data_IF_221131669576
#
_entry.id   IF_221131669576
#
_cell.length_a   1.000
_cell.length_b   1.000
_cell.length_c   1.000
_cell.angle_alpha   90.00
_cell.angle_beta   90.00
_cell.angle_gamma   90.00
#
_symmetry.space_group_name_H-M   'P 1'
#
loop_
_entity.id
_entity.type
_entity.pdbx_description
1 polymer ?
#
# COMPACT_ATOMS: atom_id res chain seq x y z
N UNK A 1 8.48 -20.71 23.65
CA UNK A 1 7.90 -19.86 22.89
C UNK A 1 7.01 -19.83 21.76
N UNK A 2 5.69 -19.14 21.42
CA UNK A 2 4.83 -19.33 21.19
C UNK A 2 4.08 -18.05 20.38
N UNK A 3 4.31 -18.13 18.92
CA UNK A 3 4.04 -16.97 18.25
C UNK A 3 2.74 -17.26 17.19
N UNK A 4 1.81 -16.29 17.05
CA UNK A 4 1.17 -16.04 16.06
C UNK A 4 1.65 -15.29 14.86
N UNK A 5 1.03 -15.39 13.96
CA UNK A 5 1.65 -14.94 12.68
C UNK A 5 0.31 -14.99 11.85
N UNK A 6 -0.13 -13.97 11.36
CA UNK A 6 -0.60 -13.17 10.48
C UNK A 6 -0.46 -12.28 9.52
N UNK A 7 -1.42 -12.21 8.24
CA UNK A 7 -1.45 -11.27 7.02
C UNK A 7 -2.70 -10.79 6.60
N UNK A 8 -2.71 -9.57 6.59
CA UNK A 8 -4.07 -8.79 6.85
C UNK A 8 -4.19 -7.38 5.87
N UNK A 9 -5.36 -7.69 5.39
CA UNK A 9 -5.36 -6.74 4.38
C UNK A 9 -4.87 -7.00 2.75
N UNK A 10 -5.27 -5.85 1.86
CA UNK A 10 -4.15 -6.21 0.62
C UNK A 10 -3.04 -6.75 0.51
N UNK A 11 -2.69 -7.42 -0.29
CA UNK A 11 -1.18 -8.23 -0.31
C UNK A 11 -0.18 -7.30 -1.13
N UNK A 12 1.00 -7.69 -1.24
CA UNK A 12 2.01 -7.19 -1.36
C UNK A 12 3.10 -8.16 -1.89
N UNK A 13 4.40 -7.74 -2.44
CA UNK A 13 5.14 -8.88 -3.24
C UNK A 13 6.11 -9.19 -1.59
N UNK A 14 6.43 -8.42 -1.19
CA UNK A 14 7.77 -8.56 -0.07
C UNK A 14 7.15 -9.29 1.43
N UNK A 15 5.52 -9.76 1.57
CA UNK A 15 4.79 -10.40 2.60
C UNK A 15 5.61 -11.78 3.08
N UNK A 16 5.84 -12.62 2.14
CA UNK A 16 6.45 -13.74 2.36
C UNK A 16 8.14 -13.53 2.65
N UNK A 17 8.66 -12.42 2.58
CA UNK A 17 9.91 -12.08 2.65
C UNK A 17 10.59 -11.44 4.04
N UNK A 18 8.74 -10.83 4.70
CA UNK A 18 8.95 -10.30 5.79
C UNK A 18 8.37 -11.13 6.83
N UNK A 19 7.85 -12.62 6.88
CA UNK A 19 7.69 -13.34 7.75
C UNK A 19 8.76 -14.54 7.98
N UNK A 20 9.16 -14.58 6.71
CA UNK A 20 10.85 -15.43 6.83
C UNK A 20 11.84 -14.58 7.48
N UNK A 21 12.16 -13.36 7.75
CA UNK A 21 12.83 -12.34 8.48
C UNK A 21 12.49 -12.53 9.88
N UNK A 22 11.30 -12.53 10.36
CA UNK A 22 10.55 -12.63 11.64
C UNK A 22 10.80 -14.06 12.34
N UNK A 23 10.70 -15.31 11.34
CA UNK A 23 10.59 -16.63 12.21
C UNK A 23 12.42 -17.12 11.81
N UNK A 24 13.16 -16.72 10.99
CA UNK A 24 14.67 -17.28 10.74
C UNK A 24 15.09 -16.35 12.17
N UNK A 25 14.78 -15.00 12.34
CA UNK A 25 15.72 -14.83 13.65
C UNK A 25 15.29 -15.31 14.86
N UNK A 26 14.02 -16.03 15.04
CA UNK A 26 13.56 -16.62 16.36
C UNK A 26 14.36 -17.64 16.60
N UNK A 27 14.01 -18.15 15.29
CA UNK A 27 14.55 -19.96 15.67
C UNK A 27 16.19 -19.66 15.61
N UNK A 28 17.02 -19.08 14.93
CA UNK A 28 18.03 -18.63 15.56
C UNK A 28 19.00 -18.36 16.52
N UNK A 29 17.18 -18.03 17.63
CA UNK A 29 17.66 -16.85 18.69
C UNK A 29 17.23 -17.52 20.15
N UNK A 30 16.01 -18.11 19.73
CA UNK A 30 15.26 -18.84 20.88
C UNK A 30 14.78 -20.41 20.63
N UNK A 31 15.23 -20.83 21.83
CA UNK A 31 15.38 -22.78 21.88
C UNK A 31 13.56 -22.39 21.83
N UNK A 32 13.23 -23.82 20.86
CA UNK A 32 11.71 -24.19 21.28
C UNK A 32 10.64 -23.12 21.07
N UNK A 33 10.85 -22.72 19.38
CA UNK A 33 9.92 -21.39 19.11
C UNK A 33 8.86 -22.47 18.07
N UNK A 34 7.28 -22.17 18.71
CA UNK A 34 6.82 -22.52 17.98
C UNK A 34 5.77 -21.18 17.17
N UNK A 35 5.59 -21.00 15.97
CA UNK A 35 4.63 -20.27 14.74
C UNK A 35 3.43 -20.95 14.36
N UNK A 36 2.67 -20.21 15.17
CA UNK A 36 1.18 -20.27 14.53
C UNK A 36 0.49 -19.41 13.72
N UNK A 37 0.92 -20.08 11.65
CA UNK A 37 0.36 -19.38 11.08
C UNK A 37 -1.18 -19.76 10.63
N UNK A 38 -1.87 -18.31 11.25
CA UNK A 38 -2.97 -18.07 10.88
C UNK A 38 -3.79 -17.61 9.46
N UNK A 39 -4.38 -18.31 9.00
CA UNK A 39 -4.64 -18.02 7.49
C UNK A 39 -6.15 -17.27 7.27
N UNK A 40 -5.78 -16.61 6.29
CA UNK A 40 -6.71 -15.31 5.96
C UNK A 40 -6.72 -14.39 6.91
N UNK A 41 -5.89 -13.95 7.28
CA UNK A 41 -5.44 -12.88 8.59
C UNK A 41 -6.21 -13.16 9.47
N UNK A 42 -7.28 -12.15 10.16
CA UNK A 42 -7.72 -11.85 11.38
C UNK A 42 -8.76 -12.77 11.43
N UNK A 43 -9.61 -12.82 10.31
CA UNK A 43 -10.31 -14.50 10.28
C UNK A 43 -9.86 -15.55 10.59
N UNK A 44 -9.00 -15.80 10.24
CA UNK A 44 -8.17 -16.92 10.86
C UNK A 44 -7.84 -17.26 12.78
N UNK A 45 -7.27 -15.87 12.77
CA UNK A 45 -7.63 -16.06 14.71
C UNK A 45 -9.27 -15.66 15.24
N UNK A 46 -10.12 -15.57 14.51
CA UNK A 46 -11.16 -15.42 15.07
C UNK A 46 -11.82 -16.53 14.88
N UNK A 47 -11.64 -17.22 14.14
CA UNK A 47 -11.92 -18.84 13.73
C UNK A 47 -11.08 -19.94 14.01
N UNK A 48 -10.09 -19.48 15.09
CA UNK A 48 -9.25 -20.49 15.38
C UNK A 48 -8.10 -21.66 14.31
N UNK A 49 -8.10 -20.79 13.10
CA UNK A 49 -8.16 -21.24 11.81
C UNK A 49 -6.35 -21.30 11.58
N UNK A 50 -5.79 -21.99 11.78
CA UNK A 50 -4.50 -21.58 11.51
C UNK A 50 -3.69 -22.93 11.01
N UNK A 51 -2.20 -23.02 10.72
CA UNK A 51 -1.06 -23.96 10.26
C UNK A 51 0.02 -23.64 11.09
N UNK A 52 0.37 -24.86 12.41
CA UNK A 52 1.56 -24.84 12.67
C UNK A 52 2.99 -24.90 11.74
N UNK A 53 3.83 -23.73 11.69
CA UNK A 53 4.71 -23.36 10.86
C UNK A 53 6.06 -24.06 11.54
N UNK A 54 6.55 -24.91 10.53
CA UNK A 54 8.31 -25.54 10.91
C UNK A 54 8.96 -24.45 10.29
N UNK A 55 10.06 -24.49 10.55
CA UNK A 55 11.81 -23.79 9.78
C UNK A 55 11.54 -24.03 8.71
N UNK A 56 10.77 -25.10 7.57
CA UNK A 56 11.31 -25.21 6.50
C UNK A 56 10.06 -24.65 5.92
N UNK A 57 8.92 -24.21 6.55
CA UNK A 57 8.05 -23.12 5.87
C UNK A 57 8.30 -22.21 5.25
N UNK A 58 9.39 -21.72 5.68
CA UNK A 58 10.29 -20.25 5.86
C UNK A 58 10.73 -20.34 4.45
N UNK A 59 11.60 -21.67 4.05
CA UNK A 59 12.70 -21.86 2.93
C UNK A 59 12.10 -21.82 1.68
N UNK A 60 12.87 -21.02 0.76
CA UNK A 60 12.53 -20.78 -0.54
C UNK A 60 11.45 -19.34 -0.75
N UNK A 61 10.87 -19.02 0.19
CA UNK A 61 10.04 -18.01 0.07
C UNK A 61 10.14 -16.41 0.05
N UNK A 62 11.65 -16.14 0.12
CA UNK A 62 12.35 -14.77 0.00
C UNK A 62 11.81 -14.38 -1.39
N UNK A 63 11.52 -15.00 -2.38
CA UNK A 63 11.12 -14.33 -3.82
C UNK A 63 9.89 -14.68 -4.04
N UNK A 64 9.37 -15.41 -3.22
CA UNK A 64 7.87 -15.73 -3.72
C UNK A 64 6.56 -14.54 -3.17
N UNK A 65 6.21 -13.76 -4.19
CA UNK A 65 4.89 -12.97 -3.91
C UNK A 65 3.87 -13.20 -3.44
N UNK A 66 2.76 -12.27 -3.00
CA UNK A 66 1.70 -12.45 -2.26
C UNK A 66 1.73 -13.37 -0.85
N UNK A 67 0.97 -13.79 -0.21
CA UNK A 67 1.20 -14.79 1.16
C UNK A 67 0.98 -16.17 1.71
N UNK A 68 2.10 -16.54 1.85
CA UNK A 68 1.68 -18.69 1.95
C UNK A 68 0.50 -18.45 3.16
N UNK A 69 0.11 -17.17 3.77
CA UNK A 69 -1.14 -17.66 4.87
C UNK A 69 -2.22 -17.15 4.59
N UNK A 70 -2.02 -16.61 3.53
CA UNK A 70 -3.59 -15.86 2.40
C UNK A 70 -3.75 -14.75 3.72
N UNK A 71 -4.68 -14.02 2.78
CA UNK A 71 -5.10 -12.24 3.41
C UNK A 71 -6.89 -12.37 3.26
N UNK A 72 -7.16 -12.00 4.09
CA UNK A 72 -8.71 -11.43 4.19
C UNK A 72 -9.02 -9.77 4.63
N UNK A 73 -10.14 -8.99 4.13
CA UNK A 73 -10.18 -7.84 5.31
C UNK A 73 -11.77 -7.56 5.73
N UNK A 74 -10.64 -7.75 6.92
CA UNK A 74 -11.21 -7.63 8.14
C UNK A 74 -11.78 -5.77 8.32
N UNK A 75 -12.59 -5.47 8.15
CA UNK A 75 -13.05 -4.15 8.13
C UNK A 75 -13.22 -3.25 9.88
N UNK A 76 -11.99 -2.46 9.93
CA UNK A 76 -11.92 -1.98 11.19
C UNK A 76 -13.62 -1.46 12.17
N UNK A 77 -13.89 -0.72 11.27
CA UNK A 77 -15.61 -0.32 11.43
C UNK A 77 -16.33 -1.36 11.73
N UNK A 78 -16.65 -2.50 11.37
CA UNK A 78 -17.31 -3.70 11.74
C UNK A 78 -16.39 -4.49 12.44
N UNK A 79 -15.77 -4.15 13.29
CA UNK A 79 -14.62 -5.16 13.90
C UNK A 79 -15.72 -5.32 15.77
N UNK A 80 -16.91 -4.22 15.89
CA UNK A 80 -17.66 -4.89 17.47
C UNK A 80 -19.00 -5.22 16.52
N UNK A 81 -18.66 -5.36 15.54
CA UNK A 81 -20.14 -5.78 15.20
C UNK A 81 -20.08 -7.58 15.31
N UNK A 82 -20.60 -8.19 15.54
CA UNK A 82 -20.84 -10.17 15.47
C UNK A 82 -20.57 -10.11 13.59
N UNK A 83 -19.83 -11.81 13.69
CA UNK A 83 -19.59 -11.72 12.61
C UNK A 83 -21.27 -12.73 12.49
N UNK A 84 -20.90 -13.35 10.81
CA UNK A 84 -22.76 -14.12 10.46
C UNK A 84 -23.07 -15.16 11.40
N UNK A 85 -22.01 -15.79 12.02
CA UNK A 85 -22.92 -16.54 13.31
C UNK A 85 -22.89 -15.78 14.61
N UNK A 86 -23.05 -14.50 14.53
CA UNK A 86 -23.50 -13.65 16.05
C UNK A 86 -21.66 -13.67 17.10
N UNK A 87 -21.02 -14.25 16.39
CA UNK A 87 -20.06 -14.36 17.29
C UNK A 87 -19.51 -12.70 17.69
N UNK A 88 -18.75 -12.57 18.91
CA UNK A 88 -17.95 -11.02 19.32
C UNK A 88 -16.69 -11.56 18.68
N UNK A 89 -15.77 -10.66 17.66
CA UNK A 89 -14.56 -10.88 16.68
C UNK A 89 -13.48 -10.31 17.90
N UNK A 90 -13.44 -9.80 18.65
CA UNK A 90 -12.38 -9.39 19.65
C UNK A 90 -12.32 -10.05 20.43
N UNK A 91 -13.48 -10.77 21.29
CA UNK A 91 -13.95 -11.86 22.30
C UNK A 91 -12.86 -13.32 21.74
N UNK A 92 -13.60 -13.60 20.44
CA UNK A 92 -12.69 -14.96 19.63
C UNK A 92 -11.51 -15.19 19.20
N UNK A 93 -10.43 -13.32 18.67
CA UNK A 93 -9.43 -13.35 19.10
C UNK A 93 -8.42 -13.40 20.09
N UNK A 94 -9.24 -13.46 21.67
CA UNK A 94 -8.99 -13.12 22.52
C UNK A 94 -8.84 -14.80 23.12
N UNK A 95 -10.42 -15.37 22.93
CA UNK A 95 -10.11 -16.82 23.30
C UNK A 95 -8.95 -17.78 22.49
N UNK A 96 -8.86 -17.52 21.36
CA UNK A 96 -7.64 -18.21 20.36
C UNK A 96 -6.89 -18.18 20.76
N UNK A 97 -6.21 -16.29 21.33
CA UNK A 97 -5.04 -15.84 21.44
C UNK A 97 -4.49 -17.46 23.06
N UNK A 98 -5.62 -17.13 23.90
CA UNK A 98 -5.32 -17.80 25.38
C UNK A 98 -5.51 -19.10 25.01
N UNK A 99 -6.19 -19.68 24.29
CA UNK A 99 -5.85 -21.10 24.19
C UNK A 99 -4.85 -21.80 23.70
N UNK A 100 -4.53 -21.33 22.60
CA UNK A 100 -3.42 -21.38 21.83
C UNK A 100 -2.42 -21.07 22.94
N UNK A 101 -1.92 -20.50 24.10
CA UNK A 101 -0.99 -19.88 25.09
C UNK A 101 -0.24 -19.34 24.43
N UNK A 102 -0.57 -18.14 23.19
CA UNK A 102 0.62 -17.83 22.14
C UNK A 102 1.28 -16.67 23.29
N UNK A 103 2.77 -16.27 23.16
CA UNK A 103 3.35 -15.31 24.28
C UNK A 103 3.11 -13.55 23.18
N UNK A 104 3.07 -13.67 21.95
CA UNK A 104 3.00 -12.18 21.08
C UNK A 104 1.99 -12.65 19.68
N UNK A 105 1.54 -12.27 18.81
CA UNK A 105 0.89 -11.31 17.91
C UNK A 105 2.13 -11.00 16.86
N UNK A 106 2.42 -11.70 16.00
CA UNK A 106 3.27 -10.99 14.58
C UNK A 106 2.13 -10.24 13.86
N UNK A 107 1.93 -9.15 13.42
CA UNK A 107 0.79 -8.46 12.13
C UNK A 107 0.90 -7.94 11.48
N UNK A 108 1.15 -8.50 10.07
CA UNK A 108 1.39 -7.71 8.84
C UNK A 108 0.40 -7.02 8.15
N UNK A 109 0.47 -6.05 8.34
CA UNK A 109 -0.65 -4.94 7.44
C UNK A 109 -0.67 -3.61 7.11
N UNK A 110 -1.68 -3.16 6.55
CA UNK A 110 -1.46 -1.66 6.28
C UNK A 110 -2.42 -0.70 7.43
N UNK A 111 -3.00 0.31 6.93
CA UNK A 111 -3.46 1.17 8.41
C UNK A 111 -4.95 0.70 9.24
N UNK A 112 -5.68 -0.13 8.02
CA UNK A 112 -7.14 -1.06 8.87
C UNK A 112 -6.52 -1.75 9.52
N UNK A 113 -5.51 -2.32 9.53
CA UNK A 113 -4.93 -3.86 10.72
C UNK A 113 -3.90 -3.16 11.70
N UNK A 114 -3.30 -1.41 11.22
CA UNK A 114 -3.18 -1.20 12.56
C UNK A 114 -4.33 -0.67 13.85
N UNK A 115 -4.81 -0.36 13.49
CA UNK A 115 -6.27 -0.27 14.17
C UNK A 115 -6.94 -1.52 15.14
N UNK A 116 -6.70 -2.28 13.99
CA UNK A 116 -6.92 -3.93 14.84
C UNK A 116 -6.01 -4.18 16.00
N UNK A 117 -4.66 -4.35 15.43
CA UNK A 117 -3.81 -4.24 16.19
C UNK A 117 -3.53 -3.93 17.79
N UNK A 118 -3.90 -2.23 17.10
CA UNK A 118 -3.91 -1.31 18.67
C UNK A 118 -4.99 -1.69 19.52
N UNK A 119 -6.03 -1.98 18.40
CA UNK A 119 -7.44 -2.55 19.87
C UNK A 119 -7.22 -3.77 20.49
N UNK A 120 -6.47 -4.91 19.99
CA UNK A 120 -6.17 -6.10 20.72
C UNK A 120 -4.87 -6.02 21.81
N UNK A 121 -3.64 -4.93 21.06
CA UNK A 121 -2.97 -4.49 22.38
C UNK A 121 -3.35 -4.04 23.79
N UNK A 122 -4.58 -2.68 23.45
CA UNK A 122 -5.31 -2.27 24.22
C UNK A 122 -6.22 -3.33 25.23
N UNK A 123 -6.54 -4.39 25.01
CA UNK A 123 -7.37 -5.49 25.17
C UNK A 123 -6.49 -6.54 26.13
N UNK A 124 -5.17 -6.00 26.21
CA UNK A 124 -4.34 -7.10 27.30
C UNK A 124 -3.48 -7.98 26.24
N UNK A 125 -3.31 -8.85 24.81
CA UNK A 125 -2.81 -9.06 24.05
C UNK A 125 -1.66 -8.52 23.63
N UNK A 126 -0.42 -9.26 23.99
CA UNK A 126 1.14 -8.40 23.23
C UNK A 126 0.98 -8.60 21.47
N UNK A 127 1.58 -7.81 21.04
CA UNK A 127 1.27 -7.42 19.45
C UNK A 127 2.48 -6.91 19.38
N UNK A 128 3.40 -7.14 18.21
CA UNK A 128 4.50 -6.47 17.36
C UNK A 128 4.02 -6.63 15.50
N UNK A 129 3.69 -5.28 14.85
CA UNK A 129 3.31 -4.78 13.85
C UNK A 129 4.05 -4.42 12.93
N UNK A 130 4.18 -5.04 11.19
CA UNK A 130 5.51 -4.46 10.21
C UNK A 130 4.66 -3.96 9.26
N UNK A 131 4.91 -2.81 8.81
CA UNK A 131 4.15 -1.72 8.01
C UNK A 131 4.15 -2.67 6.54
N UNK A 132 3.34 -2.88 5.73
CA UNK A 132 2.74 -3.39 4.89
C UNK A 132 1.94 -3.03 4.38
N UNK A 133 2.28 -2.51 3.22
CA UNK A 133 1.50 -1.96 2.45
C UNK A 133 2.24 -1.33 0.34
N UNK A 134 1.63 -0.99 -0.15
CA UNK A 134 2.39 -0.52 -1.61
C UNK A 134 1.88 0.99 -1.54
N UNK A 135 1.05 1.53 -0.84
CA UNK A 135 0.52 2.87 -0.84
C UNK A 135 1.67 3.60 -0.16
N UNK A 136 2.43 3.38 0.77
CA UNK A 136 3.33 3.98 1.66
C UNK A 136 2.79 4.84 2.77
N UNK A 137 1.96 4.75 3.01
CA UNK A 137 0.41 5.59 3.68
C UNK A 137 0.49 5.66 5.29
N UNK A 138 1.42 4.60 5.53
CA UNK A 138 1.87 4.65 7.26
C UNK A 138 2.33 5.47 7.54
N UNK A 139 2.17 6.38 9.10
CA UNK A 139 2.76 7.53 10.02
C UNK A 139 3.47 6.73 10.42
N UNK A 140 4.59 7.08 10.47
CA UNK A 140 5.97 6.77 11.74
C UNK A 140 6.94 5.86 10.95
N UNK A 141 6.89 5.43 9.67
CA UNK A 141 7.77 5.00 9.12
C UNK A 141 7.97 5.91 7.74
N UNK A 142 9.48 5.99 7.01
CA UNK A 142 9.72 6.20 5.97
C UNK A 142 9.17 5.77 4.41
N UNK A 143 9.30 4.52 4.79
CA UNK A 143 8.90 3.60 3.68
C UNK A 143 8.16 2.14 4.17
N UNK A 144 7.16 1.89 3.42
CA UNK A 144 6.93 0.66 3.78
C UNK A 144 7.22 -0.78 2.76
N UNK A 145 7.26 -1.79 3.08
CA UNK A 145 7.65 -3.01 2.30
C UNK A 145 6.56 -3.20 1.17
N UNK A 146 6.61 -3.59 0.10
CA UNK A 146 5.89 -3.90 -1.13
C UNK A 146 5.90 -2.22 -1.91
N UNK A 147 6.13 -1.56 -1.14
CA UNK A 147 5.90 0.42 -1.72
C UNK A 147 6.98 0.43 -3.47
N UNK A 148 7.90 -0.08 -2.77
CA UNK A 148 9.70 -0.05 -3.65
C UNK A 148 9.14 -1.11 -5.45
N UNK A 149 8.65 -2.30 -5.01
CA UNK A 149 8.15 -3.42 -5.98
C UNK A 149 7.06 -2.88 -6.98
N UNK A 150 6.05 -1.97 -6.08
CA UNK A 150 4.71 -1.92 -6.65
C UNK A 150 5.02 -0.89 -8.12
N UNK A 151 6.14 0.33 -7.35
CA UNK A 151 6.96 1.68 -7.75
C UNK A 151 7.61 1.07 -9.26
N UNK A 152 8.21 0.10 -8.80
CA UNK A 152 8.99 -0.78 -10.20
C UNK A 152 8.07 -1.34 -11.03
N UNK A 153 6.82 -1.91 -10.54
CA UNK A 153 5.95 -1.98 -11.71
C UNK A 153 4.90 -1.08 -12.40
N UNK A 154 4.89 -0.58 -11.61
CA UNK A 154 3.92 1.02 -12.19
C UNK A 154 5.03 1.67 -12.85
N UNK A 155 6.53 1.83 -12.49
CA UNK A 155 7.06 2.37 -13.90
C UNK A 155 7.62 1.43 -14.73
N UNK A 156 7.36 0.29 -15.12
CA UNK A 156 8.19 -0.43 -16.02
C UNK A 156 6.56 -0.57 -16.97
N UNK A 157 5.31 -0.62 -16.60
CA UNK A 157 4.43 0.28 -17.32
C UNK A 157 3.85 1.52 -18.18
N UNK A 158 4.45 2.21 -17.50
CA UNK A 158 5.09 3.37 -17.94
C UNK A 158 5.91 3.49 -19.45
N UNK A 159 6.84 3.06 -19.04
CA UNK A 159 8.15 2.76 -19.65
C UNK A 159 7.81 1.72 -21.22
N UNK A 160 6.89 0.85 -20.80
CA UNK A 160 5.98 0.20 -22.11
C UNK A 160 5.06 0.75 -23.09
N UNK A 161 4.76 1.79 -22.20
CA UNK A 161 3.44 3.17 -22.72
C UNK A 161 4.40 4.15 -23.65
N UNK A 162 5.25 4.80 -23.41
CA UNK A 162 6.75 5.01 -23.86
C UNK A 162 7.33 4.81 -24.70
N UNK A 163 7.78 3.38 -25.19
CA UNK A 163 7.54 3.32 -26.34
C UNK A 163 6.52 3.02 -27.87
N UNK A 164 5.28 2.77 -27.13
CA UNK A 164 4.25 3.19 -27.99
C UNK A 164 3.65 4.18 -28.53
N UNK A 165 3.98 4.82 -27.28
CA UNK A 165 3.49 6.57 -27.47
C UNK A 165 3.89 7.39 -28.47
N UNK A 166 5.79 6.90 -28.42
CA UNK A 166 6.84 7.51 -29.47
C UNK A 166 6.24 7.33 -30.71
N UNK A 167 5.60 6.18 -30.87
CA UNK A 167 4.72 5.52 -32.54
C UNK A 167 3.49 6.45 -32.92
N UNK A 168 2.87 6.90 -32.40
CA UNK A 168 1.11 7.61 -32.10
C UNK A 168 1.53 9.15 -31.43
N UNK A 169 0.79 9.75 -32.45
CA UNK A 169 0.73 11.60 -31.89
C UNK A 169 -0.26 11.27 -30.42
N UNK A 170 -0.42 10.56 -29.98
CA UNK A 170 -2.00 10.73 -28.54
C UNK A 170 -1.35 11.07 -27.38
N UNK A 171 -2.09 11.38 -26.61
CA UNK A 171 -2.25 10.97 -24.79
C UNK A 171 -2.50 9.96 -24.12
N UNK A 172 -1.74 9.76 -23.49
CA UNK A 172 -1.47 8.44 -23.16
C UNK A 172 -1.75 8.52 -21.30
N UNK A 173 -2.87 7.92 -20.64
CA UNK A 173 -3.15 7.71 -19.22
C UNK A 173 -2.65 6.54 -18.30
N UNK A 174 -1.98 6.56 -17.60
CA UNK A 174 -1.68 5.37 -16.69
C UNK A 174 -2.49 6.00 -15.08
N UNK A 175 -3.00 5.06 -14.85
CA UNK A 175 -4.20 4.97 -13.45
C UNK A 175 -3.26 3.75 -12.77
N UNK A 176 -2.96 4.73 -11.90
CA UNK A 176 -1.95 4.18 -10.71
C UNK A 176 -2.43 3.84 -9.45
N UNK A 177 -2.61 2.84 -8.71
CA UNK A 177 -2.83 2.76 -7.11
C UNK A 177 -2.62 3.30 -6.10
N UNK A 178 -2.72 3.32 -5.23
CA UNK A 178 -2.51 4.60 -3.86
C UNK A 178 -3.41 5.35 -2.84
N UNK A 179 -4.74 4.24 -3.58
CA UNK A 179 -6.22 4.61 -2.63
C UNK A 179 -6.16 6.09 -2.31
N UNK A 180 -5.67 6.69 -1.37
CA UNK A 180 -5.88 7.69 -1.12
C UNK A 180 -4.87 8.66 -1.02
N UNK A 181 -4.06 8.27 -1.12
CA UNK A 181 -2.04 9.13 -1.11
C UNK A 181 -1.29 8.95 -2.69
N UNK A 182 -0.77 9.70 -3.01
CA UNK A 182 0.06 9.70 -4.49
C UNK A 182 1.35 9.34 -4.80
N UNK A 183 1.74 8.79 -3.03
CA UNK A 183 2.95 8.16 -3.36
C UNK A 183 3.58 7.01 -4.40
N UNK A 184 2.90 6.16 -4.91
CA UNK A 184 2.96 5.43 -5.67
C UNK A 184 3.19 5.88 -6.91
N UNK A 185 1.92 7.04 -7.15
CA UNK A 185 1.71 7.37 -8.71
C UNK A 185 3.27 8.32 -8.95
N UNK A 186 3.81 9.41 -8.00
CA UNK A 186 4.38 10.57 -7.76
C UNK A 186 6.25 9.98 -8.10
N UNK A 187 6.01 8.93 -7.75
CA UNK A 187 7.24 7.58 -7.47
C UNK A 187 7.74 6.78 -9.02
N UNK A 188 6.81 6.74 -9.64
CA UNK A 188 6.19 5.71 -10.89
C UNK A 188 6.26 7.23 -11.88
N UNK A 189 5.58 8.04 -11.90
CA UNK A 189 5.42 8.59 -12.78
C UNK A 189 6.62 9.64 -12.86
N UNK A 190 7.45 10.00 -11.83
CA UNK A 190 8.76 9.98 -12.53
C UNK A 190 10.02 9.38 -12.71
N UNK A 191 9.85 8.67 -11.99
CA UNK A 191 10.80 7.34 -12.88
C UNK A 191 10.27 6.86 -14.30
N UNK A 192 9.29 7.26 -14.54
CA UNK A 192 9.00 6.84 -15.98
C UNK A 192 8.82 7.83 -16.97
N UNK A 193 9.60 9.22 -16.35
CA UNK A 193 9.31 10.48 -16.87
C UNK A 193 7.81 10.54 -18.23
N UNK A 194 6.77 10.72 -16.92
CA UNK A 194 5.49 11.36 -17.38
C UNK A 194 5.59 13.05 -17.29
N UNK A 195 4.78 13.46 -18.20
CA UNK A 195 4.91 14.86 -18.21
C UNK A 195 4.03 15.31 -17.68
N UNK A 196 2.87 14.58 -17.19
CA UNK A 196 1.93 14.98 -16.02
C UNK A 196 2.07 14.37 -15.14
N UNK A 197 1.65 14.37 -14.18
CA UNK A 197 1.69 13.90 -12.70
C UNK A 197 0.25 14.22 -11.85
N UNK A 198 -0.74 13.37 -11.73
CA UNK A 198 -2.04 14.07 -10.81
C UNK A 198 -2.22 13.06 -9.85
N UNK A 199 -2.16 13.95 -8.60
CA UNK A 199 -2.04 12.81 -7.01
C UNK A 199 -3.33 13.60 -5.95
N UNK A 200 -3.43 12.71 -5.48
CA UNK A 200 -5.03 13.34 -4.55
C UNK A 200 -4.61 14.37 -3.68
N UNK A 201 -3.47 14.70 -3.45
CA UNK A 201 -3.02 15.69 -2.33
C UNK A 201 -2.84 17.34 -3.22
N UNK A 202 -2.55 17.38 -4.33
CA UNK A 202 -2.83 18.36 -5.29
C UNK A 202 -4.24 18.29 -5.63
N UNK A 203 -5.06 18.89 -5.82
CA UNK A 203 -6.54 19.02 -6.85
C UNK A 203 -6.32 19.38 -7.96
N UNK A 204 -6.48 18.99 -8.93
CA UNK A 204 -6.17 18.95 -10.26
C UNK A 204 -7.11 19.73 -10.90
N UNK A 205 -6.99 20.65 -11.70
CA UNK A 205 -7.53 22.10 -12.53
C UNK A 205 -7.24 21.62 -14.39
N UNK A 206 -8.51 20.63 -14.24
CA UNK A 206 -8.14 20.24 -15.66
C UNK A 206 -7.55 21.43 -17.47
N UNK A 207 -8.24 22.66 -17.19
CA UNK A 207 -7.76 23.60 -17.84
C UNK A 207 -6.06 23.65 -17.79
N UNK A 208 -5.23 23.56 -16.55
CA UNK A 208 -3.94 23.35 -16.67
C UNK A 208 -3.23 22.46 -16.79
N UNK A 209 -4.13 21.31 -16.90
CA UNK A 209 -3.35 19.73 -17.93
C UNK A 209 -3.47 19.86 -19.18
N UNK A 210 -4.57 20.60 -19.66
CA UNK A 210 -5.02 20.86 -20.97
C UNK A 210 -3.77 21.76 -21.26
N UNK A 211 -3.57 22.88 -20.82
CA UNK A 211 -2.42 24.02 -21.19
C UNK A 211 -0.94 23.21 -21.40
N UNK A 212 -0.57 22.24 -20.64
CA UNK A 212 0.34 21.23 -20.51
C UNK A 212 0.37 20.72 -21.77
N UNK A 213 -0.45 19.73 -22.28
CA UNK A 213 -0.70 19.01 -23.37
C UNK A 213 -0.69 20.12 -24.35
N UNK A 214 -1.52 21.60 -24.75
CA UNK A 214 -1.35 22.39 -25.95
C UNK A 214 0.32 22.83 -26.06
N UNK A 215 1.04 23.26 -24.64
CA UNK A 215 2.37 23.57 -24.45
C UNK A 215 3.12 22.20 -25.35
N UNK A 216 3.12 21.41 -25.13
CA UNK A 216 3.77 19.92 -25.42
C UNK A 216 3.62 19.88 -26.99
N UNK A 217 2.10 20.44 -27.57
CA UNK A 217 1.99 20.09 -29.01
C UNK A 217 2.45 21.58 -29.80
N UNK A 218 2.68 22.20 -29.43
CA UNK A 218 3.43 23.45 -29.97
C UNK A 218 4.78 23.74 -29.64
N UNK A 219 5.53 22.98 -29.12
CA UNK A 219 6.81 22.76 -29.10
C UNK A 219 7.21 21.16 -29.63
N UNK A 220 6.15 20.78 -30.98
CA UNK A 220 6.63 19.66 -31.76
C UNK A 220 6.78 18.14 -30.75
N UNK A 221 5.80 17.73 -29.21
CA UNK A 221 5.86 16.96 -28.60
C UNK A 221 5.19 16.16 -29.73
N UNK A 222 5.18 14.87 -30.29
CA UNK A 222 4.32 14.01 -30.42
C UNK A 222 3.41 13.00 -29.59
N UNK A 223 3.81 13.24 -28.48
CA UNK A 223 3.21 12.20 -27.25
C UNK A 223 2.92 12.81 -25.58
N UNK A 224 1.66 12.68 -25.61
CA UNK A 224 1.70 13.53 -23.68
C UNK A 224 1.63 11.55 -22.97
N UNK A 225 2.28 11.77 -22.02
CA UNK A 225 1.96 10.19 -21.10
C UNK A 225 1.70 11.37 -19.23
N UNK A 226 0.71 10.87 -19.38
CA UNK A 226 0.32 11.18 -17.98
C UNK A 226 0.18 9.79 -16.79
N UNK A 227 0.84 10.08 -15.67
CA UNK A 227 0.59 9.08 -14.85
C UNK A 227 -0.12 9.80 -13.71
N UNK A 228 -1.53 9.21 -13.58
CA UNK A 228 -2.85 9.37 -12.79
C UNK A 228 -2.95 8.61 -11.34
N UNK A 229 -2.99 8.73 -9.99
CA UNK A 229 -3.61 8.09 -8.78
C UNK A 229 -4.73 8.06 -9.11
N UNK A 230 -5.00 6.82 -8.53
CA UNK A 230 -7.02 6.35 -8.44
C UNK A 230 -7.61 7.02 -7.72
N UNK A 231 -6.95 7.96 -6.69
CA UNK A 231 -7.57 8.60 -5.45
C UNK A 231 -7.96 10.13 -5.99
N UNK A 232 -7.58 10.61 -7.14
CA UNK A 232 -7.61 12.34 -7.37
C UNK A 232 -8.54 13.14 -7.53
N UNK A 233 -8.52 14.12 -6.76
CA UNK A 233 -9.91 15.19 -7.10
C UNK A 233 -9.99 16.20 -7.83
N UNK A 234 -10.83 16.54 -9.03
CA UNK A 234 -10.48 18.39 -9.48
C UNK A 234 -10.72 19.07 -7.98
N UNK A 235 -10.02 20.43 -8.74
CA UNK A 235 -10.87 21.70 -7.93
C UNK A 235 -12.14 21.78 -7.40
N UNK A 236 -13.00 21.48 -8.87
CA UNK A 236 -14.17 21.45 -8.05
C UNK A 236 -14.98 20.50 -7.65
N UNK A 237 -14.25 18.99 -7.34
CA UNK A 237 -14.85 17.76 -6.86
C UNK A 237 -14.53 18.60 -5.01
N UNK A 238 -13.44 19.40 -5.16
CA UNK A 238 -13.30 19.58 -3.74
C UNK A 238 -14.50 20.10 -2.64
N UNK A 239 -15.15 20.76 -3.58
CA UNK A 239 -16.15 21.75 -3.25
C UNK A 239 -17.52 20.56 -2.81
N UNK A 240 -17.59 18.83 -2.73
CA UNK A 240 -18.22 18.26 -2.69
C UNK A 240 -18.43 17.74 -1.23
N UNK A 241 -19.39 17.28 -0.31
CA UNK A 241 -19.23 16.79 0.28
C UNK A 241 -19.15 15.20 -0.71
N UNK A 242 -18.45 14.07 0.71
CA UNK A 242 -18.38 12.90 0.38
C UNK A 242 -19.31 11.95 -0.09
N UNK A 243 -20.61 12.28 0.17
CA UNK A 243 -21.68 11.96 -0.37
C UNK A 243 -21.85 12.02 -1.78
N UNK A 244 -21.69 13.74 -1.92
CA UNK A 244 -22.20 14.33 -3.13
C UNK A 244 -21.23 13.96 -3.95
N UNK A 245 -20.04 13.80 -4.04
CA UNK A 245 -18.89 13.58 -5.19
C UNK A 245 -19.34 12.00 -5.27
N UNK A 246 -19.60 10.97 -4.51
CA UNK A 246 -20.16 9.70 -5.02
C UNK A 246 -21.23 9.55 -5.26
N UNK A 247 -22.25 10.48 -5.55
CA UNK A 247 -23.37 10.41 -6.30
C UNK A 247 -23.16 10.93 -7.52
N UNK A 248 -21.95 11.65 -7.93
CA UNK A 248 -21.61 12.64 -9.27
C UNK A 248 -21.03 11.58 -9.95
N UNK A 249 -19.92 10.92 -9.57
CA UNK A 249 -19.03 10.24 -9.84
C UNK A 249 -20.22 9.13 -9.86
N UNK A 250 -20.82 8.03 -9.65
CA UNK A 250 -21.90 6.98 -9.96
C UNK A 250 -22.72 7.41 -11.36
N UNK A 251 -23.17 8.84 -11.21
CA UNK A 251 -24.12 9.47 -12.60
C UNK A 251 -23.17 9.55 -13.99
N UNK A 252 -22.02 9.79 -13.78
CA UNK A 252 -21.25 10.25 -14.94
C UNK A 252 -20.49 8.56 -15.69
N UNK A 253 -21.09 7.45 -14.93
CA UNK A 253 -20.40 5.95 -15.36
C UNK A 253 -19.32 5.99 -15.68
N UNK A 254 -18.28 6.56 -15.68
CA UNK A 254 -17.05 6.25 -15.91
C UNK A 254 -16.40 5.17 -14.87
N UNK A 255 -15.40 4.24 -15.83
CA UNK A 255 -15.37 3.16 -15.01
C UNK A 255 -13.96 3.36 -13.94
N UNK A 256 -13.01 4.53 -14.12
CA UNK A 256 -12.28 4.92 -13.52
C UNK A 256 -11.99 6.63 -13.63
N UNK A 257 -11.27 7.39 -12.79
CA UNK A 257 -11.09 8.46 -12.74
C UNK A 257 -10.15 8.95 -14.05
N UNK A 258 -8.96 8.29 -14.39
CA UNK A 258 -8.36 8.05 -15.77
C UNK A 258 -9.14 8.54 -17.05
N UNK A 259 -10.43 7.44 -17.18
CA UNK A 259 -11.23 7.70 -18.01
C UNK A 259 -12.23 8.66 -17.74
N UNK A 260 -12.58 9.62 -16.67
CA UNK A 260 -13.20 10.58 -16.46
C UNK A 260 -12.07 11.52 -17.16
N UNK A 261 -11.00 12.04 -16.96
CA UNK A 261 -9.80 13.14 -16.90
C UNK A 261 -9.92 12.99 -18.95
N UNK A 262 -9.40 11.58 -19.20
CA UNK A 262 -9.47 10.73 -20.48
C UNK A 262 -10.50 11.83 -21.24
N UNK A 263 -11.85 11.71 -21.02
CA UNK A 263 -12.87 12.56 -21.77
C UNK A 263 -12.71 13.89 -22.27
N UNK A 264 -12.67 14.10 -20.62
CA UNK A 264 -12.34 15.85 -20.40
C UNK A 264 -11.26 16.22 -21.81
N UNK A 265 -10.08 15.65 -21.61
CA UNK A 265 -8.53 16.16 -22.71
C UNK A 265 -9.21 15.99 -24.41
N UNK A 266 -9.89 14.79 -24.20
CA UNK A 266 -10.79 14.50 -25.94
C UNK A 266 -11.57 15.81 -26.22
N UNK A 267 -12.42 16.19 -25.51
CA UNK A 267 -13.65 17.13 -25.76
C UNK A 267 -12.79 18.36 -25.46
N UNK A 268 -11.59 18.80 -24.91
CA UNK A 268 -10.95 20.64 -24.69
C UNK A 268 -9.69 20.03 -25.99
N UNK A 269 -9.03 19.28 -26.61
CA UNK A 269 -8.25 19.38 -26.99
C UNK A 269 -8.42 18.48 -28.73
N UNK A 270 -9.05 18.11 -28.74
CA UNK A 270 -9.60 16.91 -29.68
C UNK A 270 -8.21 16.19 -30.25
N UNK A 271 -7.59 15.57 -29.12
CA UNK A 271 -6.52 14.59 -29.34
C UNK A 271 -7.21 13.21 -28.61
N UNK A 272 -6.58 12.50 -29.36
CA UNK A 272 -7.11 11.06 -29.16
C UNK A 272 -6.31 10.67 -28.09
N UNK A 273 -7.30 9.98 -26.78
CA UNK A 273 -6.48 9.85 -25.83
C UNK A 273 -7.23 8.28 -25.74
N UNK A 274 -5.79 6.99 -24.37
CA UNK A 274 -5.42 6.27 -24.27
C UNK A 274 -5.21 5.87 -23.13
N UNK A 275 -6.39 4.81 -22.15
CA UNK A 275 -6.06 4.61 -20.47
C UNK A 275 -5.63 3.24 -20.51
N UNK A 276 -4.76 3.21 -19.43
CA UNK A 276 -3.92 1.70 -18.99
C UNK A 276 -4.06 2.07 -17.79
N UNK A 277 -5.09 0.81 -17.60
CA UNK A 277 -5.13 0.68 -15.62
C UNK A 277 -4.51 -0.83 -15.44
N UNK A 278 -2.92 -0.85 -15.36
CA UNK A 278 -2.98 -2.00 -14.59
C UNK A 278 -3.37 -2.71 -13.50
N UNK A 279 -3.86 -1.81 -12.46
CA UNK A 279 -4.52 -2.39 -11.81
C UNK A 279 -3.71 -3.39 -10.58
N UNK A 280 -4.46 -4.62 -10.16
CA UNK A 280 -3.93 -5.75 -9.40
C UNK A 280 -2.42 -5.91 -9.52
N UNK A 281 -1.79 -5.81 -10.79
CA UNK A 281 -0.68 -6.18 -11.25
C UNK A 281 0.53 -5.52 -10.53
N UNK A 282 0.37 -4.57 -10.30
CA UNK A 282 1.00 -3.71 -9.02
C UNK A 282 0.94 -4.70 -7.75
N UNK A 283 0.19 -5.04 -7.46
CA UNK A 283 0.65 -6.14 -6.20
C UNK A 283 1.62 -7.69 -6.31
N UNK A 284 1.34 -7.78 -7.77
CA UNK A 284 1.95 -9.46 -7.59
C UNK A 284 3.22 -9.74 -8.17
N UNK A 285 3.64 -10.64 -8.48
CA UNK A 285 5.46 -10.92 -8.82
C UNK A 285 6.30 -10.46 -8.06
N UNK A 286 7.50 -11.40 -8.21
CA UNK A 286 8.33 -11.33 -7.19
C UNK A 286 8.98 -9.94 -6.65
N UNK A 287 9.12 -9.84 -5.21
CA UNK A 287 9.11 -8.55 -4.56
C UNK A 287 11.06 -8.19 -5.35
N UNK A 288 11.06 -6.89 -5.28
CA UNK A 288 12.45 -6.40 -5.73
C UNK A 288 13.54 -6.54 -5.18
N UNK A 289 14.17 -6.02 -5.13
CA UNK A 289 16.16 -6.52 -4.32
C UNK A 289 15.86 -5.77 -2.83
N UNK A 290 15.60 -4.58 -3.23
CA UNK A 290 15.37 -3.36 -2.28
C UNK A 290 14.34 -3.88 -0.67
N UNK A 291 12.93 -4.38 -1.72
CA UNK A 291 11.98 -4.86 -0.69
C UNK A 291 12.25 -6.02 0.05
N UNK A 292 13.25 -6.92 -0.39
CA UNK A 292 13.45 -8.14 0.03
C UNK A 292 14.99 -7.90 0.99
N UNK A 293 15.13 -6.71 1.04
CA UNK A 293 16.06 -6.18 2.11
C UNK A 293 15.56 -5.76 3.78
N UNK A 294 14.75 -4.79 3.13
CA UNK A 294 13.90 -4.06 3.78
C UNK A 294 13.04 -5.01 4.89
N UNK A 295 12.24 -5.64 3.81
CA UNK A 295 11.12 -6.49 4.59
C UNK A 295 12.07 -7.89 5.31
N UNK A 296 13.05 -8.08 5.36
CA UNK A 296 14.02 -8.91 5.87
C UNK A 296 14.23 -8.16 7.44
N UNK A 297 14.98 -6.96 7.02
CA UNK A 297 15.38 -6.59 8.18
C UNK A 297 14.11 -5.84 9.45
N UNK A 298 13.31 -5.45 8.50
CA UNK A 298 11.89 -5.43 9.59
C UNK A 298 11.32 -6.58 10.23
N UNK A 299 11.66 -7.22 9.61
CA UNK A 299 11.49 -9.35 9.97
C UNK A 299 12.26 -9.20 11.55
N UNK A 300 13.27 -9.10 11.05
CA UNK A 300 14.68 -9.61 11.99
C UNK A 300 14.30 -8.56 13.87
N UNK A 301 13.96 -7.07 13.12
CA UNK A 301 13.86 -5.97 14.13
C UNK A 301 12.53 -6.35 15.19
N UNK A 302 11.11 -6.80 14.68
CA UNK A 302 10.14 -7.60 14.97
C UNK A 302 10.41 -8.94 15.86
N UNK A 303 11.21 -9.99 15.30
CA UNK A 303 11.97 -10.83 16.06
C UNK A 303 12.72 -10.02 17.73
N UNK A 304 13.61 -9.08 17.39
CA UNK A 304 14.23 -8.57 18.61
C UNK A 304 13.04 -8.23 19.49
N UNK A 305 12.21 -7.16 18.94
CA UNK A 305 11.01 -6.87 19.84
C UNK A 305 10.43 -7.77 20.69
N UNK A 306 10.30 -8.83 20.10
CA UNK A 306 9.44 -10.23 21.05
C UNK A 306 10.12 -10.87 22.16
N UNK A 307 11.56 -10.92 21.65
CA UNK A 307 12.50 -11.70 22.75
C UNK A 307 13.13 -10.38 24.05
N UNK A 308 13.12 -9.59 23.43
CA UNK A 308 13.05 -8.07 24.28
C UNK A 308 11.80 -8.06 25.19
N UNK A 309 10.34 -8.96 25.32
CA UNK A 309 9.60 -8.91 25.50
C UNK A 309 8.64 -6.80 25.19
N UNK A 310 9.17 -6.33 24.24
CA UNK A 310 8.70 -5.19 23.84
C UNK A 310 7.47 -5.40 22.69
N UNK A 311 6.26 -4.77 23.36
CA UNK A 311 4.88 -5.26 22.94
C UNK A 311 4.08 -3.97 22.55
N UNK A 312 3.53 -3.87 21.46
CA UNK A 312 2.71 -2.56 21.37
C UNK A 312 2.98 -1.75 20.04
N UNK A 313 4.56 -1.87 19.34
CA UNK A 313 4.94 -1.48 18.61
C UNK A 313 5.06 -1.71 17.05
N UNK A 314 4.64 -0.91 16.31
CA UNK A 314 5.08 -1.21 15.06
C UNK A 314 6.96 -1.24 14.29
N UNK A 315 7.03 -2.33 13.60
CA UNK A 315 8.95 -1.44 13.10
C UNK A 315 8.38 -0.58 12.23
N UNK A 316 9.74 -0.32 11.92
CA UNK A 316 9.59 0.83 10.93
C UNK A 316 10.97 1.53 10.50
N UNK A 317 10.86 2.22 9.51
CA UNK A 317 12.18 2.93 8.72
C UNK A 317 11.78 4.22 9.11
N UNK A 318 12.94 4.61 9.78
CA UNK A 318 13.38 6.27 10.35
C UNK A 318 14.79 6.37 9.43
N UNK A 319 15.18 7.65 9.19
CA UNK A 319 15.95 8.54 8.71
C UNK A 319 17.20 6.96 8.22
N UNK A 320 16.54 6.12 7.49
CA UNK A 320 16.84 4.80 6.78
C UNK A 320 17.72 3.77 8.01
N UNK A 321 17.26 4.27 8.98
CA UNK A 321 17.19 3.25 10.48
C UNK A 321 16.02 2.59 10.50
N UNK A 322 16.53 1.15 10.75
CA UNK A 322 14.94 0.12 11.50
C UNK A 322 14.70 0.62 13.06
N UNK A 323 13.96 1.02 13.21
CA UNK A 323 13.48 1.59 14.35
C UNK A 323 12.14 1.18 14.82
N UNK A 324 11.49 1.52 15.79
CA UNK A 324 9.67 1.20 16.66
C UNK A 324 9.10 2.12 16.80
N UNK A 325 7.91 2.06 17.10
CA UNK A 325 7.13 2.71 16.80
C UNK A 325 5.83 2.42 17.45
N UNK A 326 5.07 3.39 18.72
CA UNK A 326 3.76 2.99 19.46
C UNK A 326 2.78 2.78 18.12
N UNK A 327 1.98 1.64 18.64
CA UNK A 327 1.24 1.59 17.99
C UNK A 327 -0.05 2.45 17.68
N UNK A 328 -0.55 3.62 19.06
CA UNK A 328 -1.04 4.29 19.21
C UNK A 328 -0.94 5.83 18.72
N UNK A 329 0.43 5.31 18.15
CA UNK A 329 0.79 6.63 17.15
C UNK A 329 0.45 6.07 15.67
N UNK A 330 0.72 5.45 15.30
CA UNK A 330 0.29 5.17 14.19
C UNK A 330 -1.27 4.72 13.87
N UNK A 331 -1.96 4.21 14.76
CA UNK A 331 -3.56 3.15 14.15
C UNK A 331 -4.45 4.41 13.99
N UNK A 332 -4.75 4.71 12.51
CA UNK A 332 -5.82 5.66 11.75
C UNK A 332 -5.22 6.79 11.34
N UNK A 333 -4.14 7.02 11.18
CA UNK A 333 -3.49 8.18 10.71
C UNK A 333 -3.37 7.56 9.18
N UNK A 334 -3.02 8.68 8.21
CA UNK A 334 -2.44 8.59 7.08
C UNK A 334 -1.23 9.41 6.91
N UNK A 335 -0.87 9.11 5.87
CA UNK A 335 1.19 9.77 5.35
C UNK A 335 0.49 10.00 4.10
N UNK A 336 0.46 11.35 3.86
CA UNK A 336 0.18 11.91 2.81
C UNK A 336 1.29 12.78 1.94
N UNK A 337 1.07 12.33 1.04
CA UNK A 337 2.85 13.51 -0.13
C UNK A 337 2.21 14.91 0.62
N UNK A 338 3.54 15.34 0.91
CA UNK A 338 3.21 17.00 1.01
C UNK A 338 3.59 17.89 -0.04
N UNK A 339 2.33 18.64 -0.17
CA UNK A 339 2.36 19.28 -1.40
C UNK A 339 3.42 20.17 -1.75
N UNK A 340 4.34 20.79 -0.72
CA UNK A 340 5.59 21.85 -0.21
C UNK A 340 6.39 20.51 -0.47
N UNK A 341 6.34 19.59 -0.54
CA UNK A 341 7.95 18.07 -0.27
C UNK A 341 8.78 18.99 -1.49
N UNK A 342 10.21 18.38 -1.25
CA UNK A 342 11.37 18.94 -2.30
C UNK A 342 11.30 18.19 -3.23
N UNK A 343 10.64 16.57 -3.55
CA UNK A 343 10.28 16.08 -4.75
C UNK A 343 9.72 16.29 -5.65
N UNK A 344 8.55 17.20 -5.12
CA UNK A 344 7.22 17.64 -5.72
C UNK A 344 8.18 19.22 -6.75
N UNK A 345 8.76 20.10 -5.74
CA UNK A 345 8.98 20.77 -6.05
C UNK A 345 10.70 20.98 -7.86
N UNK A 346 10.96 19.60 -7.19
CA UNK A 346 11.58 19.03 -8.02
C UNK A 346 11.59 18.76 -9.35
N UNK A 347 10.50 17.58 -9.64
CA UNK A 347 9.38 17.43 -10.63
C UNK A 347 9.31 18.75 -11.63
N UNK A 348 8.52 19.68 -10.65
CA UNK A 348 7.93 21.13 -11.05
C UNK A 348 9.21 21.77 -12.04
N UNK A 349 10.14 21.73 -10.98
CA UNK A 349 11.69 22.34 -11.85
C UNK A 349 12.25 21.43 -13.20
N UNK A 350 11.64 20.54 -13.13
CA UNK A 350 11.64 19.80 -14.70
C UNK A 350 10.72 19.93 -15.59
N UNK A 351 9.84 20.69 -15.45
CA UNK A 351 8.80 20.38 -16.25
C UNK A 351 7.54 19.90 -16.26
N UNK A 352 7.75 19.03 -15.23
CA UNK A 352 6.00 18.26 -14.81
C UNK A 352 5.12 18.66 -13.95
N UNK A 353 3.89 18.88 -14.94
CA UNK A 353 2.68 19.34 -14.79
C UNK A 353 1.98 18.45 -13.44
N UNK A 354 1.30 19.50 -11.83
CA UNK A 354 0.50 18.50 -11.07
C UNK A 354 -0.93 18.40 -11.26
N UNK A 355 -1.49 19.81 -12.83
CA UNK A 355 -2.69 20.39 -12.65
C UNK A 355 -2.93 21.67 -12.00
N UNK A 356 -2.01 22.17 -11.50
CA UNK A 356 -2.72 23.08 -10.10
C UNK A 356 -1.49 24.92 -10.42
#
# INVERSE_FOLDING_TARGET
MRIGMLTSGGDCQALNAAMRGVAKSLYNKVDDVQIYGFLDGYRGLINNTYKLMDINDFSGILTIGGTILGTSRTPFKKINEPDENGKDKVEAMKHTYKELGLDCLVILGGNGTHKTANLLYKEGLNVVTLPKTIDNDLVGTDVSFGFQSAVDIATNTIDCIHTTAASHSRVFIVELMGHKTGWLTLHAGIAGGSDVILIPEIPYDLDKVVEAINKRINDKKHFTILAVAEGIISKEEMLYSKKKLKEVRKKEHYPSAAYRIGAGIMDRTGQEVRVTVPGHVQRGGSPCAYDRVLASRLGAKAAELIINKEYGYMVCVRNNQIDKIELNKVAGRLKTVDPQAGIITEAKAMGICFGD
#
